data_IF_414432291951
#
_entry.id   IF_414432291951
#
_cell.length_a   1.000
_cell.length_b   1.000
_cell.length_c   1.000
_cell.angle_alpha   90.00
_cell.angle_beta   90.00
_cell.angle_gamma   90.00
#
_symmetry.space_group_name_H-M   'P 1'
#
loop_
_entity.id
_entity.type
_entity.pdbx_description
1 polymer ?
#
# COMPACT_ATOMS: atom_id res chain seq x y z
N UNK A 1 7.62 20.43 -49.52
CA UNK A 1 6.81 19.80 -48.28
C UNK A 1 6.34 20.38 -46.74
N UNK A 2 7.37 20.72 -46.37
CA UNK A 2 7.50 21.32 -45.37
C UNK A 2 6.77 22.70 -45.16
N UNK A 3 6.25 23.77 -45.90
CA UNK A 3 5.34 24.61 -46.35
C UNK A 3 4.00 24.60 -46.36
N UNK A 4 3.85 22.63 -46.32
CA UNK A 4 2.31 22.54 -46.42
C UNK A 4 1.61 22.29 -45.18
N UNK A 5 2.88 21.06 -44.73
CA UNK A 5 2.87 20.37 -43.01
C UNK A 5 2.84 22.20 -41.96
N UNK A 6 3.26 22.63 -42.14
CA UNK A 6 3.41 24.27 -41.36
C UNK A 6 1.63 24.69 -41.76
N UNK A 7 1.15 25.26 -42.80
CA UNK A 7 0.30 25.40 -43.09
C UNK A 7 -0.83 24.59 -42.35
N UNK A 8 -0.89 23.12 -42.09
CA UNK A 8 -1.58 22.32 -41.72
C UNK A 8 -1.91 22.63 -39.93
N UNK A 9 -0.53 23.09 -39.41
CA UNK A 9 -0.16 23.30 -38.01
C UNK A 9 -0.94 24.57 -37.62
N UNK A 10 -0.87 25.72 -38.45
CA UNK A 10 -1.63 26.84 -38.27
C UNK A 10 -3.01 26.71 -38.59
N UNK A 11 -3.92 26.18 -39.45
CA UNK A 11 -5.26 26.07 -39.79
C UNK A 11 -5.76 24.90 -38.76
N UNK A 12 -4.88 23.96 -38.12
CA UNK A 12 -5.16 23.62 -36.65
C UNK A 12 -4.42 23.52 -35.74
N UNK A 13 -4.51 24.54 -34.19
CA UNK A 13 -3.91 23.99 -33.49
C UNK A 13 -4.00 23.00 -32.67
N UNK A 14 -3.02 22.25 -32.89
CA UNK A 14 -3.28 21.11 -31.77
C UNK A 14 -3.28 20.94 -30.41
N UNK A 15 -4.77 21.21 -30.39
CA UNK A 15 -4.76 21.20 -28.75
C UNK A 15 -4.14 19.90 -27.95
N UNK A 16 -3.33 20.54 -27.00
CA UNK A 16 -2.71 19.18 -26.16
C UNK A 16 -4.03 17.40 -26.23
N UNK A 17 -3.81 16.52 -26.81
CA UNK A 17 -5.05 15.32 -26.78
C UNK A 17 -5.59 15.64 -24.84
N UNK A 18 -6.61 15.39 -24.77
CA UNK A 18 -7.00 15.23 -23.82
C UNK A 18 -6.67 14.46 -22.70
N UNK A 19 -6.58 14.73 -21.10
CA UNK A 19 -5.28 14.41 -20.28
C UNK A 19 -6.31 13.05 -19.89
N UNK A 20 -6.07 12.01 -20.15
CA UNK A 20 -6.27 10.79 -20.30
C UNK A 20 -6.69 10.58 -18.56
N UNK A 21 -8.02 10.16 -18.32
CA UNK A 21 -8.57 9.94 -17.00
C UNK A 21 -7.63 9.45 -15.84
N UNK A 22 -7.65 9.37 -14.35
CA UNK A 22 -6.91 8.66 -13.78
C UNK A 22 -7.71 7.00 -13.60
N UNK A 23 -7.62 6.29 -13.84
CA UNK A 23 -7.99 4.93 -13.51
C UNK A 23 -7.56 4.33 -12.05
N UNK A 24 -8.58 3.60 -11.95
CA UNK A 24 -8.54 2.42 -10.28
C UNK A 24 -6.52 2.03 -10.41
N UNK A 25 -6.21 1.72 -11.36
CA UNK A 25 -5.30 0.99 -11.94
C UNK A 25 -4.09 2.12 -11.67
N UNK A 26 -4.06 3.16 -11.91
CA UNK A 26 -3.14 3.65 -12.14
C UNK A 26 -2.72 4.51 -10.93
N UNK A 27 -3.56 4.57 -10.10
CA UNK A 27 -3.87 5.16 -8.49
C UNK A 27 -3.10 3.93 -8.32
N UNK A 28 -3.70 2.73 -8.00
CA UNK A 28 -2.85 1.62 -7.62
C UNK A 28 -1.33 1.26 -7.67
N UNK A 29 -1.18 1.22 -9.18
CA UNK A 29 0.36 1.38 -9.79
C UNK A 29 1.13 2.65 -8.88
N UNK A 30 0.45 3.89 -8.80
CA UNK A 30 1.22 4.73 -8.31
C UNK A 30 2.17 4.44 -6.55
N UNK A 31 0.65 3.81 -5.93
CA UNK A 31 0.72 3.69 -4.31
C UNK A 31 2.18 2.14 -4.47
N UNK A 32 2.05 1.55 -5.21
CA UNK A 32 2.48 0.27 -5.23
C UNK A 32 3.88 1.03 -5.99
N UNK A 33 4.22 1.86 -6.33
CA UNK A 33 5.69 2.20 -6.98
C UNK A 33 6.33 3.44 -5.95
N UNK A 34 7.65 2.50 -6.06
CA UNK A 34 8.20 3.69 -5.29
C UNK A 34 8.21 5.17 -5.08
N UNK A 35 8.23 6.52 -3.97
CA UNK A 35 7.95 7.70 -4.40
C UNK A 35 8.73 8.66 -5.66
N UNK A 36 10.09 8.32 -5.29
CA UNK A 36 10.99 8.60 -6.40
C UNK A 36 11.23 8.10 -7.83
N UNK A 37 10.23 7.33 -7.79
CA UNK A 37 9.50 6.92 -9.45
C UNK A 37 8.43 7.22 -9.77
N UNK A 38 7.77 8.29 -9.59
CA UNK A 38 6.45 8.65 -9.42
C UNK A 38 7.36 10.36 -10.80
N UNK A 39 7.04 10.40 -11.55
CA UNK A 39 6.88 11.62 -12.24
C UNK A 39 5.87 12.77 -11.25
N UNK A 40 6.31 14.30 -11.79
CA UNK A 40 5.31 15.26 -10.93
C UNK A 40 3.99 15.34 -10.75
N UNK A 41 3.45 14.98 -12.23
CA UNK A 41 2.62 15.31 -13.04
C UNK A 41 1.80 13.81 -11.60
N UNK A 42 2.09 12.78 -11.74
CA UNK A 42 1.27 11.55 -10.97
C UNK A 42 1.21 11.58 -9.77
N UNK A 43 2.38 12.78 -9.13
CA UNK A 43 2.47 12.82 -7.88
C UNK A 43 1.50 13.93 -7.62
N UNK A 44 1.39 14.81 -8.56
CA UNK A 44 0.08 15.86 -8.50
C UNK A 44 -1.50 15.24 -8.62
N UNK A 45 -1.39 14.26 -9.30
CA UNK A 45 -2.64 13.22 -9.24
C UNK A 45 -2.97 12.73 -8.37
N UNK A 46 -2.01 12.04 -7.65
CA UNK A 46 -2.43 11.08 -6.57
C UNK A 46 -2.68 12.01 -5.06
N UNK A 47 -1.93 13.17 -5.20
CA UNK A 47 -2.22 13.75 -3.32
C UNK A 47 -3.72 14.05 -3.36
N UNK A 48 -4.45 14.85 -4.44
CA UNK A 48 -6.09 14.71 -3.66
C UNK A 48 -6.82 13.96 -3.95
N UNK A 49 -6.67 12.42 -4.53
CA UNK A 49 -7.28 10.99 -4.39
C UNK A 49 -6.23 10.86 -2.98
N UNK A 50 -5.47 10.89 -2.41
CA UNK A 50 -5.40 10.54 -0.87
C UNK A 50 -5.70 11.58 0.27
N UNK A 51 -6.15 12.24 -0.38
CA UNK A 51 -6.39 13.37 0.83
C UNK A 51 -8.17 13.20 1.42
N UNK A 52 -8.82 12.93 -0.37
CA UNK A 52 -10.23 12.67 -0.31
C UNK A 52 -10.44 11.29 0.57
N UNK A 53 -9.43 10.24 0.35
CA UNK A 53 -9.78 8.79 1.18
C UNK A 53 -8.95 8.76 1.94
N UNK A 54 -8.97 8.38 3.12
CA UNK A 54 -8.25 8.03 4.96
C UNK A 54 -7.50 7.34 4.56
N UNK A 55 -8.15 5.44 4.09
CA UNK A 55 -8.44 4.74 4.06
C UNK A 55 -7.06 4.18 2.87
N UNK A 56 -7.50 4.50 1.86
CA UNK A 56 -6.55 4.66 0.81
C UNK A 56 -4.94 5.02 0.94
N UNK A 57 -4.98 6.17 1.78
CA UNK A 57 -3.70 6.95 2.23
C UNK A 57 -2.95 6.14 3.12
N UNK A 58 -3.59 5.92 3.76
CA UNK A 58 -2.97 4.78 5.22
C UNK A 58 -2.72 3.55 4.43
N UNK A 59 -3.52 2.91 3.96
CA UNK A 59 -2.78 1.82 2.88
C UNK A 59 -2.05 1.99 1.77
N UNK A 60 -1.81 3.27 1.48
CA UNK A 60 -0.28 3.99 0.30
C UNK A 60 0.80 3.70 1.83
N UNK A 61 0.56 4.84 2.92
CA UNK A 61 1.68 4.80 4.17
C UNK A 61 2.19 3.05 3.88
N UNK A 62 0.90 2.22 4.38
CA UNK A 62 1.67 1.02 4.87
C UNK A 62 2.35 0.27 3.71
N UNK A 63 1.84 -0.06 2.44
CA UNK A 63 2.68 -0.72 1.14
C UNK A 63 4.08 0.41 1.67
N UNK A 64 4.18 1.41 1.64
CA UNK A 64 5.47 2.16 1.32
C UNK A 64 6.49 1.41 2.34
N UNK A 65 6.06 1.33 3.81
CA UNK A 65 6.88 0.88 4.70
C UNK A 65 7.27 -0.14 4.78
N UNK A 66 6.34 -1.52 3.98
CA UNK A 66 6.56 -2.51 3.62
C UNK A 66 7.52 -2.80 2.97
N UNK A 67 7.86 -1.78 1.41
CA UNK A 67 8.46 -1.75 0.59
C UNK A 67 9.88 -1.35 0.83
N UNK A 68 9.84 -0.16 2.00
CA UNK A 68 11.56 -0.01 2.72
C UNK A 68 11.85 -0.98 3.45
N UNK A 69 11.10 -1.82 4.52
CA UNK A 69 11.46 -2.85 4.99
C UNK A 69 12.05 -3.86 3.83
N UNK A 70 11.65 -4.14 2.84
CA UNK A 70 12.02 -5.57 2.33
C UNK A 70 13.31 -5.27 1.27
N UNK A 71 13.56 -3.44 0.80
CA UNK A 71 14.75 -2.99 0.31
C UNK A 71 15.62 -2.79 1.06
N UNK A 72 15.56 -2.53 2.28
CA UNK A 72 16.58 -2.81 3.59
C UNK A 72 16.82 -3.85 4.19
N UNK A 73 16.34 -5.12 3.64
CA UNK A 73 16.21 -6.65 4.06
C UNK A 73 15.95 -6.36 5.61
N UNK A 74 15.05 -5.38 6.25
CA UNK A 74 14.61 -5.37 7.18
C UNK A 74 13.49 -6.69 8.25
N UNK A 75 14.16 -7.18 7.90
CA UNK A 75 13.01 -8.72 8.15
C UNK A 75 12.96 -8.68 9.83
N UNK A 76 13.78 -8.44 10.84
CA UNK A 76 13.32 -8.17 12.13
C UNK A 76 12.32 -7.33 12.25
N UNK A 77 12.30 -6.17 11.60
CA UNK A 77 11.19 -5.21 11.23
C UNK A 77 9.79 -5.49 11.74
N UNK A 78 9.78 -6.36 10.44
CA UNK A 78 8.28 -6.61 9.81
C UNK A 78 7.10 -7.15 10.87
N UNK A 79 7.73 -8.46 11.80
CA UNK A 79 6.30 -8.26 13.25
C UNK A 79 6.28 -6.87 13.49
N UNK A 80 7.11 -5.78 13.76
CA UNK A 80 6.13 -4.67 14.36
C UNK A 80 5.52 -4.18 13.28
N UNK A 81 5.68 -3.90 11.94
CA UNK A 81 4.95 -3.66 10.94
C UNK A 81 4.14 -4.13 10.61
N UNK A 82 3.55 -5.46 10.83
CA UNK A 82 2.29 -6.57 10.67
C UNK A 82 1.36 -5.84 12.05
N UNK A 83 1.52 -5.68 13.48
CA UNK A 83 1.44 -5.33 14.37
C UNK A 83 0.66 -4.21 14.03
N UNK A 84 1.18 -3.07 13.68
CA UNK A 84 0.82 -1.71 12.88
C UNK A 84 -0.45 -1.82 11.95
N UNK A 85 0.11 -2.94 11.03
CA UNK A 85 -1.17 -2.64 9.84
C UNK A 85 -2.35 -3.60 10.88
N UNK A 86 -2.11 -4.30 11.75
CA UNK A 86 -3.70 -4.68 12.52
C UNK A 86 -4.55 -4.12 13.26
N UNK A 87 -3.49 -2.95 13.90
CA UNK A 87 -4.03 -2.04 14.62
C UNK A 87 -5.31 -1.21 14.04
N UNK A 88 -4.51 -0.89 12.68
CA UNK A 88 -5.41 -0.05 11.59
C UNK A 88 -6.71 -0.72 11.01
N UNK A 89 -7.85 0.31 10.70
CA UNK A 89 -8.53 -0.72 10.13
C UNK A 89 -9.18 -0.45 8.50
N UNK A 90 -8.05 -1.78 8.12
CA UNK A 90 -7.77 -1.53 7.09
C UNK A 90 -8.15 -3.24 6.76
N UNK A 91 -9.70 -3.68 5.89
CA UNK A 91 -9.71 -5.57 6.20
C UNK A 91 -8.87 -5.79 5.56
N UNK A 92 -8.83 -5.21 4.06
CA UNK A 92 -8.06 -5.95 3.10
C UNK A 92 -6.45 -6.40 3.42
N UNK A 93 -5.58 -5.28 4.28
CA UNK A 93 -4.18 -5.47 4.61
C UNK A 93 -4.08 -6.43 5.93
N UNK A 94 -5.23 -6.31 6.25
CA UNK A 94 -5.45 -7.54 7.86
C UNK A 94 -5.31 -8.58 7.21
N UNK A 95 -5.93 -9.02 6.34
CA UNK A 95 -5.98 -10.12 5.37
C UNK A 95 -4.91 -10.93 4.76
N UNK A 96 -3.95 -9.26 4.41
CA UNK A 96 -2.62 -9.86 3.70
C UNK A 96 -1.47 -10.04 4.57
N UNK A 97 -1.39 -9.37 5.99
CA UNK A 97 -0.64 -9.36 7.06
C UNK A 97 -1.26 -11.39 7.76
N UNK A 98 -2.44 -11.44 7.85
CA UNK A 98 -2.46 -12.71 8.46
C UNK A 98 -2.02 -13.96 7.74
N UNK A 99 -2.14 -13.97 6.07
CA UNK A 99 -1.49 -14.67 5.10
C UNK A 99 0.03 -14.65 5.00
N UNK A 100 0.62 -13.53 5.17
CA UNK A 100 1.83 -12.99 5.47
C UNK A 100 2.73 -13.63 6.84
N UNK A 101 2.10 -13.92 7.39
CA UNK A 101 2.18 -14.38 8.75
C UNK A 101 2.06 -15.78 9.37
N UNK A 102 1.34 -16.37 8.06
CA UNK A 102 0.81 -18.01 8.05
C UNK A 102 1.93 -18.44 7.46
N UNK A 103 2.62 -17.76 6.46
CA UNK A 103 3.97 -17.74 5.60
C UNK A 103 5.10 -18.03 6.18
N UNK A 104 5.32 -16.77 6.95
CA UNK A 104 6.37 -16.98 7.90
C UNK A 104 6.46 -18.33 9.08
N UNK A 105 5.62 -18.06 10.11
CA UNK A 105 5.67 -19.54 10.39
C UNK A 105 5.58 -20.58 9.60
N UNK A 106 5.35 -20.60 8.57
CA UNK A 106 5.46 -22.19 7.67
C UNK A 106 7.19 -22.55 7.15
N UNK A 107 7.67 -21.20 7.08
CA UNK A 107 9.10 -21.51 6.67
C UNK A 107 10.16 -21.29 8.51
N UNK A 108 9.37 -20.45 8.64
CA UNK A 108 10.48 -20.86 9.95
C UNK A 108 10.38 -22.53 10.63
N UNK A 109 9.26 -23.21 10.37
CA UNK A 109 8.70 -24.64 10.70
C UNK A 109 9.89 -25.27 9.85
N UNK A 110 10.05 -25.10 8.93
CA UNK A 110 10.60 -25.52 7.66
C UNK A 110 11.89 -25.36 7.80
N UNK A 111 13.00 -24.87 8.51
CA UNK A 111 14.00 -23.70 8.80
C UNK A 111 14.01 -24.91 10.50
N UNK A 112 13.48 -25.89 11.13
CA UNK A 112 13.57 -26.02 12.36
C UNK A 112 12.71 -25.31 13.73
N UNK A 113 12.18 -24.33 13.11
CA UNK A 113 12.22 -23.15 14.48
C UNK A 113 10.73 -23.40 14.87
N UNK A 114 10.38 -22.53 16.26
CA UNK A 114 9.10 -22.86 16.29
C UNK A 114 7.78 -21.44 15.76
N UNK A 115 6.52 -21.54 15.47
CA UNK A 115 5.70 -20.45 15.04
C UNK A 115 5.82 -19.07 15.88
N UNK A 116 5.87 -18.25 15.48
CA UNK A 116 6.27 -16.69 16.26
C UNK A 116 4.86 -15.94 15.86
N UNK A 117 4.44 -15.52 15.14
CA UNK A 117 2.99 -15.01 14.73
C UNK A 117 1.56 -15.78 15.25
N UNK A 118 1.12 -16.95 14.85
CA UNK A 118 -0.05 -17.34 15.46
C UNK A 118 0.24 -17.82 16.56
N UNK A 119 1.36 -18.08 17.38
CA UNK A 119 1.04 -18.10 18.75
C UNK A 119 1.04 -15.88 19.30
N UNK A 120 1.12 -15.32 19.03
CA UNK A 120 1.61 -14.18 19.40
C UNK A 120 0.25 -13.27 19.26
N UNK A 121 -0.53 -14.08 17.86
CA UNK A 121 -2.08 -13.59 18.07
C UNK A 121 -3.04 -14.03 19.02
N UNK A 122 -2.59 -15.67 19.60
CA UNK A 122 -3.31 -16.12 20.84
C UNK A 122 -3.12 -15.70 21.68
N UNK A 123 -2.42 -14.82 21.87
CA UNK A 123 -2.24 -14.06 23.86
C UNK A 123 -3.27 -13.73 24.41
N UNK A 124 -3.37 -13.59 25.91
CA UNK A 124 -4.45 -13.53 26.43
C UNK A 124 -5.80 -12.48 25.96
N UNK A 125 -6.82 -12.99 25.30
CA UNK A 125 -7.41 -12.30 25.53
C UNK A 125 -8.23 -12.36 27.09
N UNK A 126 -7.88 -11.52 27.39
CA UNK A 126 -8.49 -11.14 28.96
C UNK A 126 -9.84 -11.17 28.57
N UNK A 127 -10.49 -11.83 28.83
CA UNK A 127 -12.25 -12.03 29.44
C UNK A 127 -12.34 -11.89 30.54
N UNK A 128 -12.12 -10.45 31.02
CA UNK A 128 -13.07 -9.62 32.00
C UNK A 128 -14.36 -9.73 31.83
N UNK A 129 -14.51 -10.86 32.50
CA UNK A 129 -16.44 -10.74 32.86
C UNK A 129 -16.78 -9.86 34.04
N UNK A 130 -17.58 -9.25 33.60
CA UNK A 130 -17.82 -8.06 34.41
C UNK A 130 -19.09 -8.51 35.26
N UNK A 131 -18.43 -8.93 36.60
CA UNK A 131 -19.38 -8.92 37.63
C UNK A 131 -20.23 -7.98 38.02
N UNK A 132 -21.53 -8.27 37.35
CA UNK A 132 -22.06 -7.06 37.96
C UNK A 132 -22.75 -7.72 39.49
N UNK A 133 -22.37 -6.90 40.25
CA UNK A 133 -23.06 -6.52 41.52
C UNK A 133 -24.26 -5.83 41.74
N UNK A 134 -25.29 -5.94 42.04
CA UNK A 134 -26.19 -5.06 42.19
C UNK A 134 -27.07 -5.90 43.21
#
# INVERSE_FOLDING_TARGET
MKKYVQRLREAFPHDDPPRKHTSVRDVTSWITRHPDRLDDDQAQRLKPIRARCPALDRSAEHVRAFAELMNNRRGQDLGQWMKRVQADDLPALRGFVNGLGQDLDGALRASGGGPTWSAARSGPASRRRPTLNL
#
